data_IF_346622664877
#
_entry.id   IF_346622664877
#
_cell.length_a   1.000
_cell.length_b   1.000
_cell.length_c   1.000
_cell.angle_alpha   90.00
_cell.angle_beta   90.00
_cell.angle_gamma   90.00
#
_symmetry.space_group_name_H-M   'P 1'
#
loop_
_entity.id
_entity.type
_entity.pdbx_description
1 polymer ?
#
# COMPACT_ATOMS: atom_id res chain seq x y z
N UNK A 1 16.94 26.72 2.28
CA UNK A 1 16.12 26.29 3.17
C UNK A 1 15.27 25.27 1.76
N UNK A 2 15.14 25.38 0.95
CA UNK A 2 14.26 24.71 -0.26
C UNK A 2 14.83 23.17 -0.30
N UNK A 3 16.54 23.36 -0.44
CA UNK A 3 16.80 21.81 -0.06
C UNK A 3 16.62 21.00 1.13
N UNK A 4 16.94 21.58 2.19
CA UNK A 4 16.27 21.17 3.27
C UNK A 4 15.34 20.22 3.21
N UNK A 5 14.31 21.24 2.92
CA UNK A 5 12.66 20.90 2.80
C UNK A 5 11.97 19.60 2.00
N UNK A 6 13.19 19.39 0.59
CA UNK A 6 12.84 18.39 -0.53
C UNK A 6 13.46 17.08 0.35
N UNK A 7 14.61 17.53 0.91
CA UNK A 7 15.26 16.03 1.46
C UNK A 7 14.07 15.86 2.70
N UNK A 8 13.60 16.81 3.23
CA UNK A 8 12.59 16.27 4.48
C UNK A 8 11.59 15.69 4.05
N UNK A 9 11.41 16.02 2.73
CA UNK A 9 9.75 15.31 2.17
C UNK A 9 10.09 14.15 1.09
N UNK A 10 11.31 14.19 1.07
CA UNK A 10 11.69 12.44 0.15
C UNK A 10 11.92 11.72 1.58
N UNK A 11 12.00 11.62 2.19
CA UNK A 11 12.84 10.84 3.43
C UNK A 11 11.23 10.56 4.02
N UNK A 12 10.90 11.69 4.32
CA UNK A 12 9.21 10.92 4.76
C UNK A 12 8.26 10.76 3.69
N UNK A 13 8.20 10.67 2.60
CA UNK A 13 7.69 10.08 1.44
C UNK A 13 8.02 8.60 1.59
N UNK A 14 9.47 7.91 1.27
CA UNK A 14 10.25 6.88 1.38
C UNK A 14 9.75 6.17 3.08
N UNK A 15 9.56 7.06 3.91
CA UNK A 15 8.80 6.47 5.62
C UNK A 15 7.45 6.34 5.12
N UNK A 16 6.65 7.01 4.84
CA UNK A 16 5.67 6.63 4.59
C UNK A 16 5.40 5.25 3.82
N UNK A 17 6.22 5.03 2.46
CA UNK A 17 6.12 3.85 1.55
C UNK A 17 6.64 2.46 2.52
N UNK A 18 7.28 2.57 3.59
CA UNK A 18 7.62 1.76 4.31
C UNK A 18 6.84 1.35 5.58
N UNK A 19 5.91 2.61 5.92
CA UNK A 19 5.28 2.31 6.84
C UNK A 19 3.86 1.47 6.21
N UNK A 20 3.75 1.78 5.16
CA UNK A 20 2.26 1.21 4.36
C UNK A 20 2.65 -0.44 3.74
N UNK A 21 3.74 -0.02 3.20
CA UNK A 21 3.88 -1.73 2.19
C UNK A 21 5.17 -2.57 3.13
N UNK A 22 5.36 -2.02 4.44
CA UNK A 22 5.98 -3.41 5.08
C UNK A 22 5.19 -3.93 5.99
N UNK A 23 4.04 -3.48 6.57
CA UNK A 23 3.12 -4.85 7.17
C UNK A 23 2.59 -5.61 6.36
N UNK A 24 2.44 -5.35 5.19
CA UNK A 24 2.06 -5.71 4.03
C UNK A 24 2.90 -7.14 3.88
N UNK A 25 4.38 -6.84 3.58
CA UNK A 25 4.94 -7.86 3.32
C UNK A 25 5.45 -8.88 4.53
N UNK A 26 5.41 -8.46 5.98
CA UNK A 26 4.97 -9.11 7.01
C UNK A 26 3.87 -9.65 7.26
N UNK A 27 2.82 -9.55 6.61
CA UNK A 27 1.69 -10.22 7.02
C UNK A 27 1.69 -11.82 5.23
N UNK A 28 1.47 -11.17 4.50
CA UNK A 28 1.85 -12.05 3.81
C UNK A 28 3.23 -13.14 3.62
N UNK A 29 4.53 -13.24 3.79
CA UNK A 29 5.24 -14.05 3.86
C UNK A 29 5.92 -14.70 5.70
N UNK A 30 5.65 -13.72 6.35
CA UNK A 30 5.94 -14.36 8.03
C UNK A 30 5.01 -14.59 8.64
N UNK A 31 3.58 -13.70 8.66
CA UNK A 31 2.38 -13.77 10.07
C UNK A 31 2.28 -15.57 9.09
N UNK A 32 1.25 -15.21 8.62
CA UNK A 32 0.88 -16.41 7.42
C UNK A 32 1.88 -18.09 7.73
N UNK A 33 3.15 -18.57 8.24
CA UNK A 33 4.12 -19.48 8.62
C UNK A 33 3.88 -19.26 10.04
N UNK A 34 3.82 -18.46 10.61
CA UNK A 34 4.10 -18.11 11.95
C UNK A 34 2.68 -18.45 12.99
N UNK A 35 2.17 -18.45 12.60
CA UNK A 35 0.11 -18.86 12.74
C UNK A 35 0.31 -19.91 12.78
N UNK A 36 0.26 -21.09 11.82
CA UNK A 36 0.29 -21.72 11.66
C UNK A 36 1.06 -22.77 12.70
N UNK A 37 2.02 -22.28 13.56
CA UNK A 37 2.73 -22.70 14.83
C UNK A 37 1.54 -22.90 16.15
N UNK A 38 0.80 -21.82 16.22
CA UNK A 38 0.05 -21.52 17.30
C UNK A 38 -1.58 -22.56 17.03
N UNK A 39 -1.48 -23.64 17.93
CA UNK A 39 -2.09 -24.95 18.26
C UNK A 39 -3.67 -24.02 18.81
N UNK A 40 -3.76 -23.23 19.88
CA UNK A 40 -4.51 -22.41 20.25
C UNK A 40 -5.78 -21.87 18.77
N UNK A 41 -6.87 -22.12 18.85
CA UNK A 41 -7.34 -21.58 17.40
C UNK A 41 -7.68 -19.68 17.65
N UNK A 42 -8.32 -19.89 19.17
CA UNK A 42 -8.85 -18.38 19.64
C UNK A 42 -7.94 -17.73 19.66
N UNK A 43 -6.48 -17.69 20.55
CA UNK A 43 -5.55 -17.53 21.24
C UNK A 43 -4.98 -17.09 19.27
N UNK A 44 -4.91 -17.73 18.25
CA UNK A 44 -3.97 -17.02 16.69
C UNK A 44 -5.79 -16.28 16.08
N UNK A 45 -6.82 -16.36 16.64
CA UNK A 45 -7.54 -15.47 15.69
C UNK A 45 -7.54 -13.91 16.62
N UNK A 46 -7.21 -13.89 17.77
CA UNK A 46 -7.04 -12.57 18.32
C UNK A 46 -5.48 -11.99 17.65
N UNK A 47 -4.50 -12.64 17.78
CA UNK A 47 -3.72 -12.13 17.55
C UNK A 47 -3.75 -11.82 15.99
N UNK A 48 -4.38 -12.40 15.32
CA UNK A 48 -4.98 -12.21 13.86
C UNK A 48 -5.31 -10.68 13.72
N UNK A 49 -6.80 -10.67 14.73
CA UNK A 49 -7.36 -9.03 14.49
C UNK A 49 -6.28 -8.15 15.46
N UNK A 50 -5.61 -8.23 16.52
CA UNK A 50 -4.90 -7.39 16.83
C UNK A 50 -3.61 -6.94 16.14
N UNK A 51 -3.05 -7.73 15.21
CA UNK A 51 -2.09 -7.33 13.63
C UNK A 51 -2.79 -6.71 12.99
N UNK A 52 -3.73 -6.90 12.39
CA UNK A 52 -4.17 -6.57 11.21
C UNK A 52 -4.70 -5.46 11.83
N UNK A 53 -5.22 -4.81 12.59
CA UNK A 53 -5.73 -3.54 13.30
C UNK A 53 -4.68 -2.62 13.46
N UNK A 54 -3.43 -2.78 14.57
CA UNK A 54 -2.31 -2.37 14.27
C UNK A 54 -1.47 -2.07 13.11
N UNK A 55 -1.37 -2.97 12.21
CA UNK A 55 -0.98 -2.58 10.86
C UNK A 55 -1.75 -1.73 9.92
N UNK A 56 -3.15 -2.14 10.05
CA UNK A 56 -3.83 -0.90 9.35
C UNK A 56 -3.90 0.28 9.73
N UNK A 57 -3.81 1.12 11.34
CA UNK A 57 -3.31 1.86 11.40
C UNK A 57 -2.16 2.77 11.11
N UNK A 58 -1.16 1.90 11.07
CA UNK A 58 0.28 1.91 10.85
C UNK A 58 -0.11 2.57 9.16
N UNK A 59 -0.06 1.61 8.35
CA UNK A 59 -0.04 2.09 6.78
C UNK A 59 -1.12 2.70 6.52
N UNK A 60 -2.10 3.43 7.49
CA UNK A 60 -2.61 4.33 7.37
C UNK A 60 -1.85 5.59 7.51
N UNK A 61 -1.47 5.94 8.37
CA UNK A 61 -0.44 6.80 8.81
C UNK A 61 0.63 7.16 7.82
N UNK A 62 1.15 6.12 7.41
CA UNK A 62 1.97 5.50 6.06
C UNK A 62 1.74 6.05 4.53
N UNK A 63 0.16 6.06 4.72
CA UNK A 63 -0.92 6.82 3.15
C UNK A 63 -0.32 7.95 3.35
N UNK A 64 -0.98 8.73 4.55
CA UNK A 64 -1.40 10.01 4.80
C UNK A 64 0.31 10.95 4.62
N UNK A 65 1.20 10.07 5.50
CA UNK A 65 2.95 10.97 4.55
C UNK A 65 3.24 10.67 3.79
N UNK A 66 2.73 9.63 2.52
CA UNK A 66 2.92 9.66 1.14
C UNK A 66 2.29 10.36 -0.01
N UNK A 67 0.96 10.91 1.36
CA UNK A 67 0.07 11.89 0.35
C UNK A 67 0.88 13.50 0.71
N UNK A 68 1.31 13.82 1.54
CA UNK A 68 1.29 14.75 2.02
C UNK A 68 3.10 15.18 1.56
N UNK A 69 4.10 14.21 1.02
CA UNK A 69 5.45 14.44 0.95
C UNK A 69 5.29 14.49 -0.53
N UNK A 70 4.30 13.43 -1.02
CA UNK A 70 4.25 13.03 -2.79
C UNK A 70 3.93 15.13 -3.16
N UNK A 71 2.46 15.10 -2.47
CA UNK A 71 2.02 16.59 -3.25
C UNK A 71 3.01 17.68 -2.93
N UNK A 72 3.95 18.12 -2.20
CA UNK A 72 4.97 18.83 -2.08
C UNK A 72 6.04 18.55 -2.95
N UNK A 73 6.59 17.01 -3.34
CA UNK A 73 7.60 16.62 -4.38
C UNK A 73 7.16 17.18 -5.63
N UNK A 74 5.75 16.92 -6.12
CA UNK A 74 5.14 17.33 -7.24
C UNK A 74 4.73 18.74 -7.88
N UNK A 75 4.68 19.19 -6.52
CA UNK A 75 4.84 20.87 -6.66
C UNK A 75 5.99 21.48 -6.96
N UNK A 76 6.81 21.04 -6.78
CA UNK A 76 7.98 21.74 -6.99
C UNK A 76 9.12 20.76 -7.74
N UNK A 77 8.19 20.01 -8.58
CA UNK A 77 9.53 18.92 -9.36
C UNK A 77 10.16 19.85 -10.64
N UNK A 78 9.48 20.94 -10.95
CA UNK A 78 9.84 21.59 -12.36
C UNK A 78 11.15 22.21 -11.79
N UNK A 79 11.06 23.48 -10.64
CA UNK A 79 11.94 24.04 -10.42
C UNK A 79 13.22 23.15 -10.13
N UNK A 80 12.90 22.03 -8.81
CA UNK A 80 13.65 21.28 -8.78
C UNK A 80 15.29 20.68 -10.11
N UNK A 81 13.96 20.05 -10.90
CA UNK A 81 15.05 19.57 -12.37
C UNK A 81 15.25 20.26 -13.19
N UNK A 82 14.92 22.09 -13.05
CA UNK A 82 15.92 22.91 -13.65
C UNK A 82 14.83 22.78 -15.14
N UNK A 83 13.68 22.14 -15.24
CA UNK A 83 12.75 22.36 -16.56
C UNK A 83 12.55 23.21 -17.18
N UNK A 84 12.42 23.68 -18.14
CA UNK A 84 12.01 24.77 -18.64
C UNK A 84 10.17 24.81 -18.87
N UNK A 85 9.69 25.37 -19.69
CA UNK A 85 8.29 25.88 -19.55
C UNK A 85 7.77 24.64 -20.70
N UNK A 86 7.98 23.35 -20.26
CA UNK A 86 7.44 22.44 -20.85
C UNK A 86 6.41 21.71 -20.13
N UNK A 87 5.06 21.61 -21.15
CA UNK A 87 3.73 21.15 -20.37
C UNK A 87 4.09 19.20 -19.72
N UNK A 88 3.47 19.49 -19.13
CA UNK A 88 3.36 18.46 -18.08
C UNK A 88 3.57 16.86 -18.55
N UNK A 89 2.40 17.27 -19.96
CA UNK A 89 1.99 15.99 -20.37
C UNK A 89 3.18 15.42 -21.63
N UNK A 90 3.79 16.47 -21.91
CA UNK A 90 4.95 16.45 -23.65
C UNK A 90 5.83 15.55 -22.79
N UNK A 91 6.66 15.46 -21.71
CA UNK A 91 7.50 14.45 -21.31
C UNK A 91 6.69 13.08 -20.42
N UNK A 92 7.69 12.29 -20.70
CA UNK A 92 6.83 10.80 -19.72
C UNK A 92 6.98 11.37 -18.38
N UNK A 93 7.77 12.12 -17.73
CA UNK A 93 7.21 12.69 -16.56
C UNK A 93 5.90 12.68 -16.13
N UNK A 94 5.44 13.28 -16.57
CA UNK A 94 3.70 13.55 -16.17
C UNK A 94 2.70 12.44 -16.59
N UNK A 95 3.20 11.82 -18.18
CA UNK A 95 2.70 10.71 -18.23
C UNK A 95 2.66 9.88 -17.06
N UNK A 96 3.81 9.07 -16.26
CA UNK A 96 3.97 8.37 -15.58
C UNK A 96 3.08 8.68 -14.56
N UNK A 97 2.88 10.06 -14.06
CA UNK A 97 2.63 10.74 -13.03
C UNK A 97 1.31 10.34 -12.74
N UNK A 98 0.66 10.93 -14.18
CA UNK A 98 -0.81 10.64 -14.17
C UNK A 98 -1.48 9.40 -14.05
N UNK A 99 -0.86 8.19 -14.77
CA UNK A 99 -0.78 6.78 -14.44
C UNK A 99 -0.88 6.34 -13.41
N UNK A 100 0.15 6.92 -12.82
CA UNK A 100 0.84 6.30 -11.01
C UNK A 100 -0.93 6.82 -10.08
N UNK A 101 -1.06 7.79 -10.40
CA UNK A 101 -2.34 8.21 -9.88
C UNK A 101 -3.67 7.71 -9.78
N UNK A 102 -3.72 7.13 -11.05
CA UNK A 102 -4.81 7.01 -11.20
C UNK A 102 -4.65 4.83 -10.57
N UNK A 103 -3.89 4.20 -10.84
CA UNK A 103 -3.67 3.14 -10.33
C UNK A 103 -3.87 3.46 -8.69
N UNK A 104 -3.14 4.12 -8.04
CA UNK A 104 -3.35 5.21 -6.41
C UNK A 104 -4.97 5.06 -6.32
N UNK A 105 -5.67 5.34 -7.19
CA UNK A 105 -6.87 5.36 -6.61
C UNK A 105 -7.80 4.00 -6.77
N UNK A 106 -7.21 3.11 -8.03
CA UNK A 106 -7.31 2.09 -7.62
C UNK A 106 -7.29 1.29 -6.85
N UNK A 107 -5.97 1.47 -6.25
CA UNK A 107 -5.13 0.90 -4.86
C UNK A 107 -5.91 1.27 -4.04
N UNK A 108 -6.08 2.29 -3.31
CA UNK A 108 -6.64 2.92 -2.70
C UNK A 108 -8.27 2.15 -2.26
N UNK A 109 -8.93 1.81 -3.40
CA UNK A 109 -10.37 1.46 -3.51
C UNK A 109 -10.23 -0.43 -3.11
N UNK A 110 -9.51 -0.81 -4.11
CA UNK A 110 -9.04 -1.87 -3.33
C UNK A 110 -8.78 -2.29 -1.85
N UNK A 111 -8.20 -0.87 -1.09
CA UNK A 111 -7.78 -1.49 0.10
C UNK A 111 -8.96 -1.03 0.99
N UNK A 112 -9.64 0.05 0.94
CA UNK A 112 -10.91 0.42 1.13
C UNK A 112 -11.86 -1.05 1.45
N UNK A 113 -12.36 -1.45 -0.37
CA UNK A 113 -12.94 -2.87 0.31
C UNK A 113 -12.51 -3.97 1.03
N UNK A 114 -11.33 -3.90 1.10
CA UNK A 114 -10.36 -4.85 1.78
C UNK A 114 -10.60 -4.82 3.36
N UNK A 115 -10.37 -3.23 3.59
CA UNK A 115 -10.78 -3.14 5.14
C UNK A 115 -11.93 -2.99 5.44
N UNK A 116 -12.90 -2.78 5.38
CA UNK A 116 -14.36 -1.95 5.45
C UNK A 116 -15.54 -3.78 5.00
N UNK A 117 -14.86 -4.82 4.00
CA UNK A 117 -15.84 -5.93 3.77
C UNK A 117 -15.57 -7.24 3.81
N UNK A 118 -13.95 -7.66 3.07
CA UNK A 118 -13.31 -8.21 3.28
C UNK A 118 -12.81 -9.09 4.40
N UNK A 119 -11.89 -8.28 5.15
CA UNK A 119 -10.97 -8.61 6.60
C UNK A 119 -12.26 -8.78 7.49
N UNK A 120 -13.48 -7.95 7.57
CA UNK A 120 -14.60 -8.77 8.63
C UNK A 120 -15.20 -9.62 8.30
N UNK A 121 -15.43 -10.13 6.64
CA UNK A 121 -16.04 -11.29 6.62
C UNK A 121 -14.95 -12.28 6.61
N UNK A 122 -13.75 -12.24 6.79
CA UNK A 122 -13.01 -13.59 7.08
C UNK A 122 -13.15 -13.22 8.78
N UNK A 123 -12.56 -12.70 9.64
CA UNK A 123 -12.96 -12.84 10.90
C UNK A 123 -14.09 -13.24 10.88
N UNK A 124 -15.01 -13.16 11.04
CA UNK A 124 -16.64 -13.23 10.89
C UNK A 124 -16.77 -15.05 10.81
N UNK A 125 -16.45 -15.13 9.39
CA UNK A 125 -16.04 -16.59 9.18
C UNK A 125 -15.11 -17.62 10.17
N UNK A 126 -14.58 -16.95 10.11
CA UNK A 126 -13.26 -17.91 11.22
C UNK A 126 -13.61 -17.71 12.71
N UNK A 127 -14.69 -17.35 13.47
CA UNK A 127 -15.42 -16.45 14.92
C UNK A 127 -16.37 -18.33 14.46
N UNK A 128 -17.84 -17.87 13.65
CA UNK A 128 -18.44 -18.86 13.29
C UNK A 128 -18.02 -20.28 13.26
N UNK A 129 -16.78 -20.84 12.60
CA UNK A 129 -16.48 -21.75 12.74
C UNK A 129 -15.63 -22.65 13.96
N UNK A 130 -15.23 -21.54 14.60
CA UNK A 130 -14.36 -21.53 16.40
C UNK A 130 -15.57 -22.19 17.29
N UNK A 131 -16.34 -20.90 17.21
CA UNK A 131 -17.19 -20.97 18.69
C UNK A 131 -18.68 -21.72 17.79
N UNK A 132 -19.04 -21.66 16.92
CA UNK A 132 -20.49 -22.15 16.69
C UNK A 132 -20.54 -23.00 15.98
N UNK A 133 -19.21 -24.03 15.31
CA UNK A 133 -19.08 -24.84 14.33
C UNK A 133 -19.93 -24.86 13.04
N UNK A 134 -19.73 -23.30 12.70
CA UNK A 134 -19.81 -23.25 11.37
C UNK A 134 -18.61 -23.80 10.22
N UNK A 135 -19.68 -23.86 8.74
CA UNK A 135 -18.70 -24.51 7.82
C UNK A 135 -17.38 -24.17 7.38
N UNK A 136 -16.35 -25.01 7.08
CA UNK A 136 -14.82 -24.93 6.87
C UNK A 136 -14.99 -24.32 5.61
N UNK A 137 -15.50 -24.21 4.39
CA UNK A 137 -16.18 -23.91 3.08
C UNK A 137 -15.89 -22.58 3.41
N UNK A 138 -16.99 -22.12 4.29
CA UNK A 138 -16.86 -20.30 4.23
C UNK A 138 -15.40 -19.79 4.77
N UNK A 139 -15.03 -20.28 5.58
CA UNK A 139 -13.52 -19.84 6.23
C UNK A 139 -12.97 -19.89 5.12
N UNK A 140 -12.43 -20.72 3.94
CA UNK A 140 -11.78 -21.20 3.13
C UNK A 140 -11.96 -20.08 1.78
N UNK A 141 -13.33 -19.94 1.57
CA UNK A 141 -13.62 -19.02 0.67
C UNK A 141 -13.32 -17.50 1.08
N UNK A 142 -13.73 -16.89 2.47
CA UNK A 142 -13.33 -15.55 3.30
C UNK A 142 -11.72 -15.54 2.61
N UNK A 143 -11.00 -16.49 3.04
CA UNK A 143 -9.39 -16.52 3.01
C UNK A 143 -8.65 -16.78 1.62
N UNK A 144 -9.49 -16.93 0.68
CA UNK A 144 -9.38 -16.96 -0.28
C UNK A 144 -9.20 -15.49 -1.00
N UNK A 145 -10.33 -15.03 -0.79
CA UNK A 145 -10.49 -13.61 -1.07
C UNK A 145 -9.86 -12.58 -0.29
N UNK A 146 -9.42 -12.43 0.84
CA UNK A 146 -8.52 -12.10 1.43
C UNK A 146 -7.25 -11.84 1.19
N UNK A 147 -6.71 -13.30 0.68
CA UNK A 147 -5.30 -13.26 -0.01
C UNK A 147 -5.30 -12.62 -1.06
N UNK A 148 -6.42 -12.56 -2.10
CA UNK A 148 -6.19 -12.08 -3.90
C UNK A 148 -6.54 -10.96 -3.37
N UNK A 149 -7.00 -10.02 -2.17
CA UNK A 149 -6.73 -8.29 -2.21
C UNK A 149 -5.81 -8.23 -1.40
N UNK A 150 -5.24 -8.80 -0.41
CA UNK A 150 -3.93 -8.51 -0.11
C UNK A 150 -2.72 -8.17 -1.15
N UNK A 151 -2.70 -9.71 -1.67
CA UNK A 151 -1.28 -9.62 -3.23
C UNK A 151 -1.86 -8.75 -4.09
N UNK A 152 -3.19 -8.26 -4.61
CA UNK A 152 -3.44 -7.23 -5.32
C UNK A 152 -2.81 -6.13 -4.69
N UNK A 153 -3.04 -5.79 -3.89
CA UNK A 153 -2.78 -4.49 -3.01
C UNK A 153 -1.38 -4.45 -3.05
N UNK A 154 -0.11 -5.33 -2.82
CA UNK A 154 0.92 -5.46 -2.69
C UNK A 154 1.22 -5.25 -3.65
N UNK A 155 0.92 -5.53 -4.76
CA UNK A 155 1.59 -5.98 -6.21
C UNK A 155 1.56 -4.44 -6.59
N UNK A 156 0.20 -3.73 -6.40
CA UNK A 156 -0.20 -2.33 -7.09
C UNK A 156 0.81 -1.41 -6.38
N UNK A 157 0.52 -1.69 -4.89
CA UNK A 157 1.88 -1.17 -4.02
C UNK A 157 3.53 -0.84 -4.90
N UNK A 158 4.08 -2.07 -5.20
CA UNK A 158 4.92 -2.40 -5.49
C UNK A 158 4.91 -1.69 -7.34
N UNK A 159 3.90 -1.71 -7.91
CA UNK A 159 4.08 -1.07 -9.29
C UNK A 159 4.08 0.47 -9.10
N UNK A 160 3.66 1.20 -8.12
CA UNK A 160 3.49 2.53 -7.87
C UNK A 160 5.33 3.03 -7.12
N UNK A 161 5.49 1.85 -6.33
CA UNK A 161 6.80 1.91 -6.66
C UNK A 161 7.98 2.34 -7.37
N UNK A 162 7.98 1.33 -8.65
CA UNK A 162 8.57 1.21 -9.74
C UNK A 162 8.05 2.55 -10.54
N UNK A 163 7.33 2.75 -10.06
CA UNK A 163 6.79 3.92 -11.43
C UNK A 163 7.47 5.04 -10.30
N UNK A 164 7.13 5.25 -9.67
CA UNK A 164 8.23 6.48 -8.22
C UNK A 164 9.78 6.37 -8.63
N UNK A 165 10.09 5.39 -8.74
CA UNK A 165 11.57 5.19 -9.53
C UNK A 165 11.46 5.86 -11.29
N UNK A 166 10.64 5.25 -12.05
CA UNK A 166 11.10 6.15 -13.43
C UNK A 166 10.40 7.30 -13.33
N UNK A 167 10.31 8.11 -12.51
CA UNK A 167 9.65 9.26 -12.56
C UNK A 167 11.29 9.84 -12.04
N UNK A 168 11.59 9.79 -11.35
CA UNK A 168 13.70 9.88 -10.92
C UNK A 168 14.29 9.48 -11.84
N UNK A 169 14.38 8.30 -12.84
CA UNK A 169 15.34 8.71 -13.39
C UNK A 169 14.94 9.39 -15.00
N UNK A 170 15.82 10.53 -14.94
CA UNK A 170 15.79 11.80 -15.86
C UNK A 170 15.89 11.48 -16.82
N UNK A 171 17.11 11.09 -17.08
CA UNK A 171 17.64 10.03 -18.78
C UNK A 171 16.55 9.51 -19.39
N UNK A 172 15.34 9.07 -19.05
CA UNK A 172 14.00 8.20 -19.61
C UNK A 172 13.26 9.21 -18.86
N UNK A 173 12.74 10.07 -17.75
CA UNK A 173 11.69 10.79 -17.43
C UNK A 173 11.24 12.41 -18.46
N UNK A 174 12.48 12.71 -18.67
CA UNK A 174 12.49 13.91 -19.47
C UNK A 174 12.64 14.23 -20.91
N UNK A 175 12.34 12.29 -21.49
CA UNK A 175 11.78 12.33 -22.90
C UNK A 175 10.66 12.88 -23.20
N UNK A 176 10.80 13.29 -24.67
CA UNK A 176 8.80 13.21 -24.84
C UNK A 176 8.50 12.21 -24.71
N UNK A 177 7.20 12.23 -24.68
CA UNK A 177 6.10 11.10 -24.68
C UNK A 177 5.25 11.03 -25.71
#
# INVERSE_FOLDING_TARGET
MEDTLRIIAVWTHILGIALFVGPQFFLAFAWGPAARTIKDQNTRLDLTRTLTRRFGWIGGIGIVLIVIAGSFLIATWRDYYAQPDVGFTDIWYGVIFIVKMNLLIVMLAILAVHMFYVGPRLVNAMDEHINHGGPESAVRSARMLSMAFSIAGLLLALALMVMGVMMNTTGFSFENS
#
